data_IF_024265534631
#
_entry.id   IF_024265534631
#
_cell.length_a   1.000
_cell.length_b   1.000
_cell.length_c   1.000
_cell.angle_alpha   90.00
_cell.angle_beta   90.00
_cell.angle_gamma   90.00
#
_symmetry.space_group_name_H-M   'P 1'
#
loop_
_entity.id
_entity.type
_entity.pdbx_description
1 polymer ?
#
# COMPACT_ATOMS: atom_id res chain seq x y z
N UNK A 1 19.55 -30.65 -24.23
CA UNK A 1 18.15 -29.48 -23.66
C UNK A 1 18.50 -28.39 -23.45
N UNK A 2 18.51 -27.53 -24.55
CA UNK A 2 18.48 -26.23 -24.36
C UNK A 2 18.25 -25.15 -25.06
N UNK A 3 16.63 -25.27 -24.48
CA UNK A 3 15.41 -23.79 -24.73
C UNK A 3 14.70 -23.71 -23.71
N UNK A 4 14.68 -22.77 -22.82
CA UNK A 4 13.91 -21.78 -23.09
C UNK A 4 13.97 -20.38 -22.31
N UNK A 5 15.21 -19.93 -22.01
CA UNK A 5 15.38 -18.78 -21.17
C UNK A 5 15.35 -17.68 -22.16
N UNK A 6 14.61 -17.54 -23.13
CA UNK A 6 14.56 -16.26 -24.21
C UNK A 6 13.24 -15.27 -24.14
N UNK A 7 12.34 -15.94 -22.50
CA UNK A 7 10.80 -15.25 -22.87
C UNK A 7 10.52 -14.40 -21.39
N UNK A 8 11.72 -14.30 -20.35
CA UNK A 8 11.20 -14.17 -19.13
C UNK A 8 11.61 -12.50 -19.06
N UNK A 9 12.01 -11.18 -20.20
CA UNK A 9 12.99 -10.36 -20.58
C UNK A 9 12.16 -9.13 -21.07
N UNK A 10 10.58 -9.16 -21.09
CA UNK A 10 10.11 -8.41 -21.77
C UNK A 10 8.95 -7.96 -20.59
N UNK A 11 8.96 -7.03 -20.21
CA UNK A 11 7.62 -6.24 -19.57
C UNK A 11 6.70 -5.71 -20.96
N UNK A 12 5.77 -6.53 -20.69
CA UNK A 12 4.57 -6.40 -21.45
C UNK A 12 2.61 -5.60 -21.14
N UNK A 13 2.55 -4.84 -21.82
CA UNK A 13 1.04 -4.72 -21.69
C UNK A 13 0.07 -5.78 -21.25
N UNK A 14 -0.48 -5.34 -19.80
CA UNK A 14 -1.52 -5.96 -19.44
C UNK A 14 -2.84 -4.95 -19.44
N UNK A 15 -3.95 -5.32 -20.13
CA UNK A 15 -5.33 -4.86 -19.77
C UNK A 15 -6.27 -5.56 -19.11
N UNK A 16 -7.16 -4.38 -18.18
CA UNK A 16 -8.22 -5.29 -17.48
C UNK A 16 -9.23 -4.11 -16.58
N UNK A 17 -9.73 -4.77 -15.75
CA UNK A 17 -11.03 -4.28 -14.72
C UNK A 17 -10.12 -4.17 -13.15
N UNK A 18 -10.53 -3.34 -12.66
CA UNK A 18 -10.01 -3.20 -10.95
C UNK A 18 -11.00 -2.99 -10.38
N UNK A 19 -11.91 -3.71 -9.85
CA UNK A 19 -12.83 -3.22 -8.70
C UNK A 19 -12.27 -3.22 -7.33
N UNK A 20 -12.68 -2.14 -6.68
CA UNK A 20 -12.15 -2.13 -5.35
C UNK A 20 -13.05 -1.34 -3.98
N UNK A 21 -13.13 -2.24 -3.19
CA UNK A 21 -13.75 -1.28 -2.37
C UNK A 21 -13.03 -1.00 -1.06
N UNK A 22 -12.73 -0.25 -0.38
CA UNK A 22 -11.99 0.16 0.80
C UNK A 22 -12.64 0.97 1.87
N UNK A 23 -12.86 0.58 2.46
CA UNK A 23 -13.85 0.78 4.00
C UNK A 23 -12.66 1.68 4.81
N UNK A 24 -12.58 2.91 5.45
CA UNK A 24 -11.78 3.24 6.54
C UNK A 24 -12.64 4.09 7.64
N UNK A 25 -12.42 3.47 8.70
CA UNK A 25 -12.60 3.42 10.40
C UNK A 25 -11.23 4.61 11.14
N UNK A 26 -11.54 6.07 11.47
CA UNK A 26 -10.80 6.28 11.94
C UNK A 26 -11.20 7.27 13.45
N UNK A 27 -10.54 7.55 13.97
CA UNK A 27 -10.89 8.19 15.35
C UNK A 27 -9.62 8.94 16.25
N UNK A 28 -10.00 9.94 16.80
CA UNK A 28 -8.72 10.60 17.10
C UNK A 28 -9.55 11.05 18.95
N UNK A 29 -8.85 10.37 20.29
CA UNK A 29 -8.73 10.84 21.32
C UNK A 29 -7.47 11.78 21.68
N UNK A 30 -7.44 12.99 21.83
CA UNK A 30 -6.61 13.67 22.50
C UNK A 30 -5.29 13.54 21.30
N UNK A 31 -4.15 12.97 22.33
CA UNK A 31 -2.95 13.45 20.97
C UNK A 31 -2.92 11.60 20.00
N UNK A 32 -3.81 10.66 20.70
CA UNK A 32 -4.07 9.03 19.85
C UNK A 32 -5.16 9.35 19.25
N UNK A 33 -4.29 8.83 17.91
CA UNK A 33 -5.66 8.81 16.77
C UNK A 33 -5.20 6.89 16.00
N UNK A 34 -6.38 6.24 15.80
CA UNK A 34 -6.21 5.21 15.32
C UNK A 34 -7.35 4.99 14.30
N UNK A 35 -6.49 4.37 13.33
CA UNK A 35 -7.00 3.73 11.59
C UNK A 35 -7.45 2.50 11.25
N UNK A 36 -8.25 2.05 10.60
CA UNK A 36 -8.31 0.97 10.28
C UNK A 36 -8.99 1.14 8.57
N UNK A 37 -7.98 0.61 7.90
CA UNK A 37 -8.10 0.49 6.40
C UNK A 37 -8.30 -0.52 5.86
N UNK A 38 -9.73 -1.41 5.60
CA UNK A 38 -10.01 -2.43 4.99
C UNK A 38 -9.52 -2.42 3.77
N UNK A 39 -9.38 -3.21 2.46
CA UNK A 39 -9.19 -3.52 1.30
C UNK A 39 -10.02 -4.65 1.01
N UNK A 40 -10.57 -4.63 -0.43
CA UNK A 40 -11.47 -5.71 -0.72
C UNK A 40 -11.27 -5.46 -2.43
N UNK A 41 -9.87 -6.31 -3.07
CA UNK A 41 -10.01 -5.77 -4.55
C UNK A 41 -10.43 -7.06 -5.31
N UNK A 42 -10.92 -7.05 -6.37
CA UNK A 42 -11.36 -7.90 -7.52
C UNK A 42 -10.39 -7.51 -8.71
N UNK A 43 -9.78 -8.76 -9.41
CA UNK A 43 -8.98 -8.41 -10.46
C UNK A 43 -9.80 -9.01 -11.78
N UNK A 44 -9.83 -8.46 -12.77
CA UNK A 44 -10.05 -9.47 -14.07
C UNK A 44 -9.19 -8.65 -14.83
N UNK A 45 -7.98 -9.22 -15.11
CA UNK A 45 -6.63 -8.80 -16.14
C UNK A 45 -6.32 -9.67 -17.36
N UNK A 46 -5.91 -8.96 -18.54
CA UNK A 46 -5.85 -9.93 -19.52
C UNK A 46 -4.00 -9.66 -19.79
N UNK A 47 -3.36 -11.20 -19.87
CA UNK A 47 -2.31 -11.37 -19.12
C UNK A 47 -1.97 -12.25 -20.22
N UNK A 48 -0.72 -12.15 -20.76
CA UNK A 48 0.04 -12.94 -22.08
C UNK A 48 -0.22 -15.06 -21.80
N UNK A 49 -0.25 -14.60 -22.72
CA UNK A 49 -0.76 -16.32 -23.19
C UNK A 49 0.08 -17.37 -22.17
N UNK A 50 -0.64 -17.53 -21.15
CA UNK A 50 0.61 -18.76 -19.74
C UNK A 50 0.45 -18.01 -18.46
N UNK A 51 0.38 -16.74 -18.40
CA UNK A 51 0.05 -16.10 -17.12
C UNK A 51 -0.79 -16.26 -16.35
N UNK A 52 -0.98 -16.67 -15.22
CA UNK A 52 -2.34 -16.64 -14.00
C UNK A 52 -1.90 -15.72 -13.11
N UNK A 53 -0.79 -15.06 -12.70
CA UNK A 53 -0.80 -14.44 -11.83
C UNK A 53 -0.08 -13.13 -12.09
N UNK A 54 0.49 -11.78 -11.33
CA UNK A 54 0.88 -10.53 -11.97
C UNK A 54 1.26 -10.00 -10.50
N UNK A 55 2.69 -9.30 -10.26
CA UNK A 55 2.86 -8.37 -9.30
C UNK A 55 1.97 -7.08 -8.72
N UNK A 56 1.13 -7.11 -8.36
CA UNK A 56 0.32 -5.52 -7.59
C UNK A 56 1.62 -5.09 -7.08
N UNK A 57 2.41 -3.54 -7.35
CA UNK A 57 2.98 -2.93 -6.38
C UNK A 57 2.61 -2.26 -5.51
N UNK A 58 1.33 -1.96 -5.08
CA UNK A 58 0.92 -1.67 -3.67
C UNK A 58 0.70 -2.49 -2.70
N UNK A 59 0.18 -3.45 -3.04
CA UNK A 59 0.45 -4.91 -2.14
C UNK A 59 1.41 -5.73 -1.43
N UNK A 60 2.55 -5.65 -2.56
CA UNK A 60 3.42 -6.39 -2.76
C UNK A 60 3.28 -8.18 -2.30
N UNK A 61 2.86 -8.08 -3.77
CA UNK A 61 2.24 -9.55 -3.70
C UNK A 61 1.83 -10.05 -5.20
N UNK A 62 2.39 -10.89 -5.60
CA UNK A 62 1.59 -11.29 -6.80
C UNK A 62 -0.09 -11.55 -6.51
N UNK A 63 -0.64 -11.27 -7.24
CA UNK A 63 -2.23 -11.59 -7.19
C UNK A 63 -2.63 -12.05 -8.32
N UNK A 64 -3.99 -12.97 -8.60
CA UNK A 64 -4.46 -13.80 -9.34
C UNK A 64 -4.57 -12.91 -10.23
N UNK A 65 -4.94 -13.01 -11.85
CA UNK A 65 -4.72 -12.30 -13.25
C UNK A 65 -6.85 -12.44 -12.86
N UNK A 66 -7.48 -13.15 -12.58
CA UNK A 66 -8.90 -13.15 -12.19
C UNK A 66 -9.16 -13.42 -10.51
N UNK A 67 -9.54 -12.67 -9.79
CA UNK A 67 -10.09 -12.99 -8.39
C UNK A 67 -9.73 -11.95 -7.52
N UNK A 68 -9.80 -12.25 -6.24
CA UNK A 68 -10.08 -11.60 -5.00
C UNK A 68 -8.54 -11.40 -4.54
N UNK A 69 -8.36 -10.10 -3.87
CA UNK A 69 -7.33 -10.07 -2.39
C UNK A 69 -8.03 -9.10 -1.59
N UNK A 70 -7.93 -9.78 -0.45
CA UNK A 70 -8.16 -8.85 0.58
C UNK A 70 -6.89 -8.27 1.70
N UNK A 71 -6.57 -6.72 1.99
CA UNK A 71 -5.78 -6.30 2.57
C UNK A 71 -6.35 -5.59 3.96
N UNK A 72 -5.56 -5.27 4.95
CA UNK A 72 -5.98 -4.70 5.72
C UNK A 72 -4.75 -4.15 6.17
N UNK A 73 -4.54 -2.61 6.65
CA UNK A 73 -4.11 -2.00 7.92
C UNK A 73 -4.39 -1.52 8.81
N UNK A 74 -3.80 -2.01 9.88
CA UNK A 74 -4.46 -1.19 11.31
C UNK A 74 -3.13 -0.41 12.40
N UNK A 75 -3.57 0.89 12.42
CA UNK A 75 -2.61 2.12 12.19
C UNK A 75 -2.71 2.27 14.04
N UNK A 76 -1.95 2.76 14.88
CA UNK A 76 -2.09 3.50 16.52
C UNK A 76 -0.86 4.46 16.15
N UNK A 77 -1.02 5.26 16.70
CA UNK A 77 -0.31 6.39 16.40
C UNK A 77 -0.67 7.79 17.13
N UNK A 78 0.44 8.20 18.00
CA UNK A 78 0.33 9.66 18.64
C UNK A 78 0.98 10.69 17.63
N UNK A 79 0.55 11.78 18.23
CA UNK A 79 0.34 12.93 17.20
C UNK A 79 0.79 14.08 17.92
N UNK A 80 1.61 15.08 17.76
CA UNK A 80 2.00 16.19 18.51
C UNK A 80 1.99 17.54 17.43
N UNK A 81 1.36 18.52 17.97
CA UNK A 81 1.96 19.31 17.45
C UNK A 81 3.19 20.45 17.76
N UNK A 82 4.32 21.25 16.91
CA UNK A 82 5.29 21.96 17.16
C UNK A 82 5.40 22.98 17.02
N UNK A 83 4.28 24.04 17.06
CA UNK A 83 4.12 25.28 16.68
C UNK A 83 3.13 24.97 15.49
N UNK A 84 3.43 25.41 14.13
CA UNK A 84 2.97 24.72 12.46
C UNK A 84 2.99 23.82 12.43
N UNK A 85 3.93 23.10 12.55
CA UNK A 85 4.67 21.96 12.60
C UNK A 85 3.29 21.04 13.22
N UNK A 86 3.69 19.04 12.55
CA UNK A 86 2.99 18.32 13.18
C UNK A 86 4.37 16.86 13.32
N UNK A 87 4.68 16.87 14.13
CA UNK A 87 5.23 15.19 14.31
C UNK A 87 3.73 14.08 14.79
N UNK A 88 4.16 13.10 14.19
CA UNK A 88 3.75 11.41 14.20
C UNK A 88 4.16 10.65 14.86
N UNK A 89 3.81 9.43 15.15
CA UNK A 89 4.92 8.26 15.48
C UNK A 89 3.73 6.93 16.13
N UNK A 90 3.85 6.56 15.33
CA UNK A 90 3.04 5.15 15.62
C UNK A 90 3.64 3.83 15.38
N UNK A 91 2.25 3.19 15.77
CA UNK A 91 3.03 1.30 14.55
C UNK A 91 1.64 1.01 14.04
N UNK A 92 2.15 -0.16 13.18
CA UNK A 92 1.31 -0.30 11.64
C UNK A 92 1.51 -2.15 12.08
N UNK A 93 -0.19 -2.56 11.69
CA UNK A 93 -0.16 -4.00 11.21
C UNK A 93 -0.78 -3.80 9.89
N UNK A 94 -0.10 -4.88 8.93
CA UNK A 94 -0.35 -4.67 7.76
C UNK A 94 -0.93 -6.50 7.17
N UNK A 95 -1.60 -6.57 6.72
CA UNK A 95 -2.31 -8.04 6.33
C UNK A 95 -2.03 -8.03 4.68
N UNK A 96 -2.10 -9.07 4.14
CA UNK A 96 -2.18 -9.28 2.65
C UNK A 96 -2.33 -10.15 2.05
N UNK A 97 -3.65 -10.57 1.86
CA UNK A 97 -4.20 -12.18 1.50
C UNK A 97 -4.94 -12.31 0.12
N UNK A 98 -4.30 -12.22 -0.54
CA UNK A 98 -4.26 -12.72 -2.04
C UNK A 98 -5.08 -14.39 -2.53
N UNK A 99 -6.29 -14.47 -2.37
CA UNK A 99 -7.24 -15.53 -3.17
C UNK A 99 -6.86 -16.37 -4.24
N UNK A 100 -6.02 -17.21 -4.02
CA UNK A 100 -5.58 -18.04 -5.49
C UNK A 100 -6.74 -19.29 -5.57
N UNK A 101 -7.25 -19.70 -6.82
CA UNK A 101 -8.10 -20.88 -7.24
C UNK A 101 -7.31 -21.78 -8.09
N UNK A 102 -7.91 -22.48 -8.48
CA UNK A 102 -7.36 -23.59 -9.57
C UNK A 102 -6.99 -23.23 -10.63
N UNK A 103 -7.15 -22.42 -11.16
CA UNK A 103 -6.97 -21.12 -12.55
C UNK A 103 -5.69 -20.65 -12.27
N UNK A 104 -5.75 -20.46 -11.50
CA UNK A 104 -4.38 -19.15 -10.54
C UNK A 104 -3.18 -19.97 -10.23
N UNK A 105 -2.95 -21.30 -10.43
CA UNK A 105 -2.12 -22.25 -9.72
C UNK A 105 -1.67 -23.11 -11.10
N UNK A 106 -0.62 -23.44 -11.21
CA UNK A 106 0.16 -24.69 -12.49
C UNK A 106 -0.12 -25.62 -11.69
N UNK A 107 -0.86 -26.76 -12.83
CA UNK A 107 -1.38 -27.98 -12.71
C UNK A 107 -0.25 -28.89 -11.48
N UNK A 108 0.79 -28.35 -11.01
CA UNK A 108 2.16 -29.48 -10.77
C UNK A 108 1.89 -28.44 -9.23
N UNK A 109 1.15 -27.55 -9.01
CA UNK A 109 1.07 -26.55 -7.59
C UNK A 109 -0.32 -27.69 -7.12
N UNK A 110 -0.44 -27.95 -6.07
CA UNK A 110 -1.08 -28.65 -5.29
C UNK A 110 -2.03 -27.62 -4.22
N UNK A 111 -3.15 -27.37 -4.38
CA UNK A 111 -3.47 -26.19 -3.77
C UNK A 111 -4.22 -25.70 -2.41
N UNK A 112 -3.10 -26.54 -1.46
CA UNK A 112 -3.11 -26.21 -0.11
C UNK A 112 -1.84 -25.43 0.45
N UNK A 113 -1.00 -24.99 -0.42
CA UNK A 113 0.74 -24.99 0.15
C UNK A 113 1.12 -23.40 -0.56
N UNK A 114 0.06 -22.73 -1.16
CA UNK A 114 0.42 -21.64 -1.53
C UNK A 114 0.01 -20.25 -0.82
N UNK A 115 0.84 -19.92 -0.23
CA UNK A 115 0.76 -18.80 0.80
C UNK A 115 1.62 -18.03 0.47
N UNK A 116 1.08 -16.66 -0.47
CA UNK A 116 2.06 -15.74 -1.03
C UNK A 116 1.95 -14.66 -0.21
N UNK A 117 0.47 -14.69 0.64
CA UNK A 117 0.11 -13.58 0.97
C UNK A 117 1.11 -12.98 2.51
N UNK A 118 0.98 -12.05 3.14
CA UNK A 118 2.15 -11.37 4.19
C UNK A 118 1.27 -10.80 5.71
N UNK A 119 1.90 -10.79 6.09
CA UNK A 119 1.55 -10.10 7.80
C UNK A 119 2.86 -9.16 7.98
N UNK A 120 2.63 -8.29 8.37
CA UNK A 120 4.25 -6.87 8.59
C UNK A 120 3.55 -6.19 9.92
N UNK A 121 4.59 -5.95 10.79
CA UNK A 121 4.50 -5.25 12.20
C UNK A 121 5.29 -3.88 11.72
N UNK A 122 4.80 -2.90 11.81
CA UNK A 122 6.30 -2.11 11.59
C UNK A 122 5.66 -0.53 12.51
N UNK A 123 6.57 0.38 12.62
CA UNK A 123 6.81 1.81 13.23
C UNK A 123 6.52 2.58 12.00
N UNK A 124 5.68 3.47 12.38
CA UNK A 124 5.52 4.82 11.50
C UNK A 124 5.57 5.96 12.22
N UNK A 125 6.50 7.19 11.26
CA UNK A 125 6.76 8.49 11.56
C UNK A 125 6.48 9.22 10.71
N UNK A 126 5.73 10.48 10.70
CA UNK A 126 5.25 11.15 9.54
C UNK A 126 5.88 12.44 10.46
N UNK A 127 6.35 13.46 9.48
CA UNK A 127 6.65 15.55 9.98
C UNK A 127 5.94 15.62 8.68
N UNK A 128 4.95 16.38 9.21
CA UNK A 128 4.19 17.91 8.99
C UNK A 128 5.03 19.27 9.10
N UNK A 129 5.38 19.90 7.91
CA UNK A 129 6.59 20.93 7.75
C UNK A 129 5.53 21.94 8.74
N UNK A 130 4.43 22.42 8.39
CA UNK A 130 3.50 23.40 8.54
C UNK A 130 2.04 23.01 7.99
N UNK A 131 1.11 23.80 9.34
CA UNK A 131 -0.54 23.92 8.68
C UNK A 131 -1.00 25.09 8.53
N UNK A 132 -1.14 25.33 7.27
CA UNK A 132 -1.71 27.18 6.98
C UNK A 132 -2.75 27.24 6.43
N UNK A 133 -3.68 26.16 6.42
CA UNK A 133 -5.44 26.12 5.96
C UNK A 133 -5.18 25.76 4.49
N UNK A 134 -5.96 26.35 3.79
CA UNK A 134 -6.64 26.27 2.49
C UNK A 134 -5.94 27.70 1.36
N UNK A 135 -4.82 26.43 1.19
CA UNK A 135 -3.50 26.89 0.17
C UNK A 135 -3.36 26.01 -0.61
N UNK A 136 -2.82 26.43 -1.86
CA UNK A 136 -2.65 25.83 -2.67
C UNK A 136 -1.06 24.97 -2.88
N UNK A 137 -0.56 24.85 -1.56
CA UNK A 137 0.26 24.02 -1.19
C UNK A 137 0.33 24.36 0.62
N UNK A 138 0.14 23.41 1.14
CA UNK A 138 -0.40 23.11 2.59
C UNK A 138 -0.16 21.39 3.22
N UNK A 139 0.24 21.82 4.32
CA UNK A 139 0.72 20.13 4.83
C UNK A 139 1.96 19.45 4.46
N UNK A 140 2.67 20.14 3.74
CA UNK A 140 3.79 19.24 3.20
C UNK A 140 4.71 18.02 4.24
N UNK A 141 4.49 16.84 3.97
CA UNK A 141 4.65 16.02 4.70
C UNK A 141 5.48 14.75 4.21
N UNK A 142 6.48 14.35 5.55
CA UNK A 142 6.95 13.15 4.99
C UNK A 142 6.76 11.88 5.42
N UNK A 143 6.36 11.10 5.08
CA UNK A 143 5.84 10.13 5.81
C UNK A 143 7.47 8.78 6.14
N UNK A 144 7.51 8.01 6.83
CA UNK A 144 8.22 6.54 6.77
C UNK A 144 7.79 5.94 7.35
N UNK A 145 7.45 4.27 7.21
CA UNK A 145 6.93 3.27 7.51
C UNK A 145 8.35 2.22 7.35
N UNK A 146 8.89 1.99 8.68
CA UNK A 146 9.42 0.23 8.30
C UNK A 146 9.08 -0.38 9.01
N UNK A 147 8.55 -1.84 8.67
CA UNK A 147 8.19 -3.09 8.81
C UNK A 147 8.59 -4.22 8.20
N UNK A 148 8.81 -5.45 9.85
CA UNK A 148 9.33 -6.39 9.27
C UNK A 148 7.72 -7.19 9.50
N UNK A 149 8.11 -8.28 8.08
CA UNK A 149 7.51 -9.95 8.04
C UNK A 149 7.52 -10.42 9.09
N UNK A 150 6.37 -10.76 9.66
CA UNK A 150 5.90 -11.68 10.77
C UNK A 150 6.16 -13.03 10.19
N UNK A 151 4.72 -12.84 8.81
CA UNK A 151 4.56 -14.27 7.83
C UNK A 151 4.80 -13.70 6.49
N UNK A 152 5.67 -14.36 5.73
CA UNK A 152 5.85 -14.12 4.28
C UNK A 152 6.42 -15.78 3.84
N UNK A 153 6.61 -16.26 2.40
CA UNK A 153 7.13 -17.66 2.34
C UNK A 153 8.58 -17.38 2.04
N UNK A 154 9.27 -16.23 1.98
CA UNK A 154 10.25 -15.80 1.36
C UNK A 154 11.52 -14.71 2.46
N UNK A 155 10.20 -14.19 3.39
CA UNK A 155 11.16 -13.23 3.78
C UNK A 155 10.84 -13.39 5.56
N UNK A 156 11.07 -14.46 5.76
CA UNK A 156 10.68 -14.89 7.38
C UNK A 156 11.90 -16.01 7.30
N UNK A 157 13.25 -15.50 6.58
CA UNK A 157 14.33 -16.61 6.84
C UNK A 157 14.63 -17.61 5.25
N UNK A 158 13.65 -17.93 4.63
CA UNK A 158 13.90 -19.12 4.19
C UNK A 158 14.64 -17.77 2.66
N UNK A 159 14.86 -16.64 1.84
CA UNK A 159 15.63 -16.21 0.93
C UNK A 159 16.31 -15.05 1.37
N UNK A 160 15.49 -14.44 2.25
CA UNK A 160 15.54 -13.42 2.95
C UNK A 160 15.20 -13.55 4.79
N UNK A 161 16.37 -12.50 5.68
CA UNK A 161 16.26 -12.28 6.79
C UNK A 161 15.24 -12.05 7.38
N UNK A 162 14.83 -12.50 8.51
CA UNK A 162 13.56 -11.76 8.59
C UNK A 162 13.64 -9.90 9.27
N UNK A 163 14.98 -10.25 9.84
CA UNK A 163 15.29 -8.74 10.72
C UNK A 163 15.33 -8.15 9.18
N UNK A 164 15.65 -8.24 7.96
CA UNK A 164 15.38 -6.83 6.79
C UNK A 164 14.49 -6.60 7.07
N UNK A 165 14.00 -5.26 6.77
CA UNK A 165 12.73 -4.42 6.71
C UNK A 165 12.19 -4.42 5.80
N UNK A 166 10.61 -4.22 5.47
CA UNK A 166 10.38 -3.11 4.53
C UNK A 166 10.56 -1.48 4.41
N UNK A 167 10.69 -1.02 4.00
CA UNK A 167 10.73 0.48 4.23
C UNK A 167 9.76 1.63 2.88
N UNK A 168 9.07 2.08 3.18
CA UNK A 168 8.35 3.31 2.53
C UNK A 168 8.75 4.39 3.03
N UNK A 169 9.23 5.45 2.08
CA UNK A 169 9.34 6.35 2.26
C UNK A 169 8.55 7.54 1.22
N UNK A 170 7.68 8.01 1.84
CA UNK A 170 6.49 8.96 0.69
C UNK A 170 6.76 10.59 1.54
N UNK A 171 6.42 11.12 0.31
CA UNK A 171 5.71 12.47 0.70
C UNK A 171 4.72 13.01 -0.27
N UNK A 172 3.98 14.06 0.80
CA UNK A 172 2.42 14.23 0.62
C UNK A 172 1.99 15.72 1.24
N UNK A 173 1.37 16.59 0.24
CA UNK A 173 0.99 17.46 0.29
C UNK A 173 -0.36 17.70 0.32
N UNK A 174 -1.20 18.99 0.90
CA UNK A 174 -2.90 18.86 0.37
C UNK A 174 -2.83 20.33 -0.22
N UNK A 175 -3.59 20.44 -1.27
CA UNK A 175 -4.07 21.83 -1.93
C UNK A 175 -5.05 21.90 -2.18
N UNK A 176 -5.42 22.92 -1.87
CA UNK A 176 -7.22 24.23 -2.49
C UNK A 176 -6.71 24.47 -3.72
N UNK A 177 -7.70 23.71 -4.86
CA UNK A 177 -7.78 24.49 -5.98
C UNK A 177 -8.64 26.08 -6.32
N UNK A 178 -9.62 25.92 -5.40
CA UNK A 178 -10.37 27.02 -5.37
C UNK A 178 -9.74 28.17 -5.22
N UNK A 179 -9.03 28.25 -4.14
CA UNK A 179 -8.04 29.53 -3.60
C UNK A 179 -7.49 29.96 -4.78
N UNK A 180 -6.75 29.35 -5.61
CA UNK A 180 -5.57 29.57 -6.63
C UNK A 180 -6.36 30.04 -7.82
N UNK A 181 -7.61 29.63 -8.06
CA UNK A 181 -8.28 30.09 -9.17
C UNK A 181 -9.21 31.51 -8.94
N UNK A 182 -9.20 31.82 -7.37
CA UNK A 182 -9.30 32.80 -6.97
C UNK A 182 -8.76 34.40 -6.88
N UNK A 183 -7.39 34.30 -7.87
CA UNK A 183 -6.21 34.83 -7.69
C UNK A 183 -7.19 36.28 -7.86
N UNK A 184 -6.40 36.86 -6.31
CA UNK A 184 -6.86 38.32 -5.84
C UNK A 184 -7.72 39.20 -6.41
N UNK A 185 -8.98 38.68 -6.04
CA UNK A 185 -10.25 39.45 -6.30
C UNK A 185 -10.10 40.36 -4.70
N UNK A 186 -9.29 41.78 -5.45
CA UNK A 186 -9.29 42.52 -3.89
C UNK A 186 -10.35 42.85 -3.20
N UNK A 187 -10.26 42.67 -1.89
CA UNK A 187 -11.59 43.00 -1.15
C UNK A 187 -11.46 44.48 -1.61
N UNK A 188 -12.45 44.86 -1.90
CA UNK A 188 -12.97 46.39 -2.14
C UNK A 188 -13.70 46.89 -0.95
N UNK A 189 -12.97 48.18 -0.03
CA UNK A 189 -12.79 48.92 0.97
C UNK A 189 -14.19 48.65 2.17
#
# INVERSE_FOLDING_TARGET
>A
MAANTAGALANYSSSGLHLTFEPLVQAKIGPIAVRNRAFFGWFDMTMQRGDRVWYEATLDVAVPAKGWVFANDFDISYQKPLGDAQLTAGVRLSSVMPHYDAASLLPTESGAGIANGHHRAGLLAAYTFFDRGYKAFNKPSILLITSWYLSHRYRTGADVSQAAPYVVLAFAFQSDLLDAASGGVARLP
#
